data_IF_755715660146
#
_entry.id   IF_755715660146
#
_cell.length_a   1.000
_cell.length_b   1.000
_cell.length_c   1.000
_cell.angle_alpha   90.00
_cell.angle_beta   90.00
_cell.angle_gamma   90.00
#
_symmetry.space_group_name_H-M   'P 1'
#
loop_
_entity.id
_entity.type
_entity.pdbx_description
1 polymer ?
#
# COMPACT_ATOMS: atom_id res chain seq x y z
N UNK A 1 -2.20 -1.87 -18.52
CA UNK A 1 -3.26 -1.68 -19.64
C UNK A 1 -4.65 -1.28 -19.34
N UNK A 2 -4.81 0.07 -19.70
CA UNK A 2 -6.27 1.20 -19.79
C UNK A 2 -6.66 0.84 -20.80
N UNK A 3 -7.79 0.74 -20.75
CA UNK A 3 -8.87 0.63 -22.01
C UNK A 3 -9.07 1.60 -23.68
N UNK A 4 -8.20 2.73 -23.32
CA UNK A 4 -8.03 3.68 -24.18
C UNK A 4 -6.31 2.92 -25.28
N UNK A 5 -5.66 2.61 -24.45
CA UNK A 5 -4.41 1.55 -24.62
C UNK A 5 -4.91 0.52 -25.56
N UNK A 6 -5.93 -0.18 -25.27
CA UNK A 6 -6.17 -1.19 -25.53
C UNK A 6 -6.80 -1.02 -26.99
N UNK A 7 -7.89 0.26 -27.01
CA UNK A 7 -8.57 0.85 -28.29
C UNK A 7 -7.18 1.36 -29.89
N UNK A 8 -6.13 2.13 -28.94
CA UNK A 8 -5.02 2.41 -29.57
C UNK A 8 -4.22 1.07 -29.77
N UNK A 9 -4.02 0.56 -29.33
CA UNK A 9 -2.93 -1.23 -29.91
C UNK A 9 -3.78 -1.76 -30.99
N UNK A 10 -5.27 -2.10 -30.84
CA UNK A 10 -6.18 -2.59 -31.91
C UNK A 10 -6.93 -1.84 -33.17
N UNK A 11 -5.85 -0.76 -33.15
CA UNK A 11 -6.69 0.56 -34.27
C UNK A 11 -7.90 0.37 -34.22
N UNK A 12 -8.86 0.71 -33.10
CA UNK A 12 -10.37 0.34 -32.93
C UNK A 12 -10.81 1.91 -32.21
N UNK A 13 -11.74 2.44 -32.89
CA UNK A 13 -12.29 3.67 -32.71
C UNK A 13 -13.33 3.14 -31.48
N UNK A 14 -13.62 4.36 -30.35
CA UNK A 14 -14.86 4.12 -29.84
C UNK A 14 -16.26 4.16 -30.07
N UNK A 15 -16.63 4.49 -31.61
CA UNK A 15 -17.32 4.13 -32.32
C UNK A 15 -17.70 2.49 -32.73
N UNK A 16 -16.24 1.41 -33.15
CA UNK A 16 -16.31 0.55 -33.59
C UNK A 16 -16.14 -0.19 -32.30
N UNK A 17 -16.04 0.08 -31.26
CA UNK A 17 -15.99 -0.58 -29.74
C UNK A 17 -17.17 -0.64 -29.55
N UNK A 18 -18.49 0.59 -29.66
CA UNK A 18 -19.55 0.71 -29.47
C UNK A 18 -20.59 -0.51 -30.49
N UNK A 19 -20.31 -0.44 -32.00
CA UNK A 19 -21.05 -0.96 -32.49
C UNK A 19 -20.57 -3.19 -32.52
N UNK A 20 -19.15 -3.33 -32.45
CA UNK A 20 -18.53 -4.78 -32.20
C UNK A 20 -18.84 -5.54 -30.80
N UNK A 21 -18.99 -4.08 -29.82
CA UNK A 21 -19.76 -4.66 -28.38
C UNK A 21 -21.18 -5.04 -28.34
N UNK A 22 -21.95 -3.92 -29.28
CA UNK A 22 -23.33 -3.69 -28.81
C UNK A 22 -23.80 -2.73 -27.67
N UNK A 23 -22.48 -2.17 -26.76
CA UNK A 23 -22.86 -1.21 -25.57
C UNK A 23 -23.13 -0.22 -26.35
N UNK A 24 -23.94 0.38 -25.87
CA UNK A 24 -24.23 2.10 -26.25
C UNK A 24 -22.94 3.13 -26.19
N UNK A 25 -22.73 4.11 -27.27
CA UNK A 25 -21.58 4.71 -27.80
C UNK A 25 -21.29 5.68 -26.54
N UNK A 26 -22.64 5.96 -26.18
CA UNK A 26 -22.25 7.28 -24.47
C UNK A 26 -21.78 6.17 -24.18
N UNK A 27 -22.09 5.28 -23.27
CA UNK A 27 -21.63 4.54 -22.05
C UNK A 27 -19.92 3.91 -22.58
N UNK A 28 -19.75 3.78 -23.89
CA UNK A 28 -18.36 3.69 -24.01
C UNK A 28 -17.81 4.81 -23.94
N UNK A 29 -17.96 5.98 -24.13
CA UNK A 29 -17.41 7.36 -24.02
C UNK A 29 -17.38 7.48 -22.54
N UNK A 30 -18.52 7.08 -21.98
CA UNK A 30 -18.19 7.70 -20.58
C UNK A 30 -16.92 7.00 -19.50
N UNK A 31 -16.71 5.22 -20.31
CA UNK A 31 -15.86 4.51 -19.52
C UNK A 31 -14.63 5.37 -20.35
N UNK A 32 -14.51 5.28 -21.15
CA UNK A 32 -13.34 6.15 -21.86
C UNK A 32 -12.43 7.13 -21.54
N UNK A 33 -13.55 8.34 -21.05
CA UNK A 33 -12.87 9.56 -20.39
C UNK A 33 -12.90 9.08 -19.06
N UNK A 34 -13.30 7.95 -18.29
CA UNK A 34 -13.21 8.04 -16.82
C UNK A 34 -14.26 8.32 -16.20
N UNK A 35 -15.52 8.73 -16.53
CA UNK A 35 -16.95 9.38 -16.01
C UNK A 35 -17.53 8.31 -15.44
N UNK A 36 -17.42 6.76 -15.82
CA UNK A 36 -18.02 5.44 -15.76
C UNK A 36 -16.92 4.68 -15.40
N UNK A 37 -16.52 4.18 -14.07
CA UNK A 37 -15.27 3.24 -13.71
C UNK A 37 -16.09 1.51 -14.37
N UNK A 38 -15.40 0.96 -14.62
CA UNK A 38 -15.44 -0.08 -15.77
C UNK A 38 -16.09 -1.26 -14.78
N UNK A 39 -15.25 -1.58 -13.62
CA UNK A 39 -15.59 -2.60 -12.46
C UNK A 39 -17.10 -2.26 -12.17
N UNK A 40 -17.61 -1.15 -12.13
CA UNK A 40 -18.97 -0.84 -11.85
C UNK A 40 -19.84 -0.97 -12.87
N UNK A 41 -19.90 -1.20 -13.88
CA UNK A 41 -20.60 -1.49 -14.92
C UNK A 41 -21.46 -2.99 -14.38
N UNK A 42 -22.35 -3.55 -15.40
CA UNK A 42 -23.18 -4.81 -15.02
C UNK A 42 -22.29 -5.72 -15.99
N UNK A 43 -22.12 -6.88 -15.29
CA UNK A 43 -20.91 -8.25 -15.96
C UNK A 43 -20.95 -8.29 -17.28
N UNK A 44 -22.25 -8.10 -17.67
CA UNK A 44 -22.60 -8.48 -19.06
C UNK A 44 -22.23 -7.09 -20.09
N UNK A 45 -21.90 -5.86 -19.48
CA UNK A 45 -21.31 -4.67 -20.44
C UNK A 45 -20.04 -5.10 -20.70
N UNK A 46 -19.11 -5.28 -19.57
CA UNK A 46 -17.75 -6.20 -19.34
C UNK A 46 -17.63 -6.95 -20.35
N UNK A 47 -18.21 -8.24 -19.75
CA UNK A 47 -17.90 -9.30 -20.98
C UNK A 47 -18.02 -8.97 -22.14
N UNK A 48 -19.40 -8.06 -22.98
CA UNK A 48 -19.26 -7.69 -24.84
C UNK A 48 -17.82 -6.95 -24.72
N UNK A 49 -17.54 -5.81 -23.94
CA UNK A 49 -16.91 -5.28 -24.01
C UNK A 49 -15.06 -6.21 -24.39
N UNK A 50 -14.81 -6.88 -23.50
CA UNK A 50 -13.96 -7.81 -23.23
C UNK A 50 -13.74 -8.89 -24.57
N UNK A 51 -14.87 -9.23 -24.77
CA UNK A 51 -14.90 -10.41 -25.70
C UNK A 51 -14.98 -9.30 -27.82
N UNK A 52 -15.46 -8.47 -27.10
CA UNK A 52 -15.04 -7.16 -28.65
C UNK A 52 -13.43 -7.12 -29.13
N UNK A 53 -12.63 -6.44 -27.43
CA UNK A 53 -11.55 -6.67 -27.97
C UNK A 53 -10.92 -7.72 -27.97
N UNK A 54 -11.23 -8.73 -27.79
CA UNK A 54 -10.40 -9.99 -27.32
C UNK A 54 -9.69 -10.47 -26.36
N UNK A 55 -9.66 -9.82 -25.65
CA UNK A 55 -8.79 -9.92 -24.00
C UNK A 55 -10.18 -10.39 -23.06
N UNK A 56 -9.44 -11.19 -21.94
CA UNK A 56 -10.44 -11.96 -20.91
C UNK A 56 -10.63 -10.71 -20.07
N UNK A 57 -11.94 -10.56 -19.52
CA UNK A 57 -12.72 -10.01 -18.21
C UNK A 57 -11.29 -9.56 -17.14
N UNK A 58 -10.67 -9.96 -17.14
CA UNK A 58 -9.30 -9.84 -15.50
C UNK A 58 -8.40 -9.28 -16.30
N UNK A 59 -8.25 -8.91 -17.57
CA UNK A 59 -7.09 -8.12 -18.06
C UNK A 59 -7.53 -6.77 -18.36
N UNK A 60 -9.09 -6.79 -18.68
CA UNK A 60 -9.46 -5.55 -18.87
C UNK A 60 -9.95 -4.57 -17.19
N UNK A 61 -10.21 -5.38 -16.78
CA UNK A 61 -10.02 -5.34 -15.29
C UNK A 61 -9.00 -4.93 -14.46
N UNK A 62 -7.93 -5.18 -14.94
CA UNK A 62 -6.73 -5.49 -13.86
C UNK A 62 -6.33 -4.35 -13.16
N UNK A 63 -5.80 -3.44 -14.00
CA UNK A 63 -5.28 -1.66 -13.78
C UNK A 63 -6.40 -0.91 -13.20
N UNK A 64 -8.25 -1.37 -12.92
CA UNK A 64 -9.21 -0.63 -12.05
C UNK A 64 -9.04 -1.38 -10.71
N UNK A 65 -8.60 -2.69 -10.72
CA UNK A 65 -8.39 -3.49 -9.64
C UNK A 65 -7.46 -3.27 -9.03
N UNK A 66 -6.26 -3.00 -9.46
CA UNK A 66 -5.00 -2.71 -8.87
C UNK A 66 -4.58 -1.01 -8.16
N UNK A 67 -5.69 -0.27 -9.03
CA UNK A 67 -6.12 1.05 -8.29
C UNK A 67 -7.21 0.58 -7.29
N UNK A 68 -8.43 -0.10 -7.14
CA UNK A 68 -9.28 -0.63 -6.00
C UNK A 68 -9.09 -1.41 -4.97
N UNK A 69 -7.99 -2.19 -5.19
CA UNK A 69 -7.53 -3.85 -4.29
C UNK A 69 -6.18 -3.45 -3.65
N UNK A 70 -5.89 -2.32 -3.12
CA UNK A 70 -5.55 -1.64 -2.24
C UNK A 70 -6.10 -1.79 -0.92
N UNK A 71 -6.73 -2.97 -0.47
CA UNK A 71 -7.45 -2.64 0.91
C UNK A 71 -6.69 -2.99 1.94
N UNK A 72 -6.11 -1.70 2.58
CA UNK A 72 -5.54 -1.46 3.63
C UNK A 72 -5.64 -2.39 4.56
N UNK A 73 -4.79 -3.00 5.09
CA UNK A 73 -4.51 -4.24 6.06
C UNK A 73 -4.88 -3.77 7.30
N UNK A 74 -4.88 -4.11 8.37
CA UNK A 74 -4.74 -3.58 9.13
C UNK A 74 -3.06 -3.28 9.98
N UNK A 75 -3.00 -2.45 10.68
CA UNK A 75 -1.94 -1.82 10.90
C UNK A 75 -0.59 -3.40 11.53
N UNK A 76 -1.30 -3.87 12.38
CA UNK A 76 -0.20 -5.25 12.61
C UNK A 76 0.00 -6.09 11.84
N UNK A 77 -0.83 -6.48 10.76
CA UNK A 77 -0.93 -7.34 9.21
C UNK A 77 0.27 -6.69 8.54
N UNK A 78 0.07 -5.27 8.89
CA UNK A 78 1.00 -4.84 7.89
C UNK A 78 3.01 -4.53 8.15
N UNK A 79 2.82 -4.23 9.48
CA UNK A 79 3.90 -4.86 10.38
C UNK A 79 4.72 -5.82 10.32
N UNK A 80 3.65 -7.01 10.51
CA UNK A 80 4.49 -8.50 10.42
C UNK A 80 4.91 -8.48 8.84
N UNK A 81 3.83 -8.10 8.20
CA UNK A 81 4.65 -8.17 6.42
C UNK A 81 6.01 -7.26 6.26
N UNK A 82 5.81 -6.14 6.92
CA UNK A 82 7.28 -5.44 6.75
C UNK A 82 8.50 -6.34 7.26
N UNK A 83 8.38 -7.09 8.34
CA UNK A 83 9.08 -7.45 9.12
C UNK A 83 9.34 -9.08 8.57
N UNK A 84 8.47 -9.77 8.00
CA UNK A 84 8.99 -11.03 6.87
C UNK A 84 9.65 -10.73 5.68
N UNK A 85 9.49 -9.34 4.93
CA UNK A 85 10.13 -8.71 3.67
C UNK A 85 12.10 -8.53 3.79
N UNK A 86 12.19 -8.20 5.34
CA UNK A 86 13.46 -8.24 5.85
C UNK A 86 13.74 -8.94 6.52
N UNK A 87 13.66 -10.22 6.63
CA UNK A 87 13.74 -11.31 6.83
C UNK A 87 13.86 -12.42 5.60
N UNK A 88 13.02 -11.92 4.96
CA UNK A 88 13.28 -12.95 3.50
C UNK A 88 14.21 -12.15 2.46
N UNK A 89 14.50 -10.98 1.81
CA UNK A 89 14.99 -10.41 1.37
C UNK A 89 16.83 -9.70 1.83
N UNK A 90 16.97 -9.61 3.12
CA UNK A 90 17.57 -8.99 4.25
C UNK A 90 17.72 -7.85 3.53
N UNK A 91 18.41 -6.63 4.85
CA UNK A 91 18.62 -5.15 4.84
C UNK A 91 18.46 -4.67 3.86
N UNK A 92 19.91 -5.03 3.21
CA UNK A 92 20.32 -4.27 1.81
C UNK A 92 19.26 -4.21 0.65
N UNK A 93 18.53 -5.43 0.63
CA UNK A 93 17.75 -5.71 -0.57
C UNK A 93 16.41 -4.53 -0.14
N UNK A 94 15.93 -5.20 0.99
CA UNK A 94 15.04 -4.38 1.58
C UNK A 94 14.87 -2.56 1.19
N UNK A 95 16.25 -2.33 1.81
CA UNK A 95 16.70 -0.26 2.03
C UNK A 95 16.28 -0.36 0.25
N UNK A 96 17.03 -1.13 -0.45
CA UNK A 96 16.96 -0.68 -2.01
C UNK A 96 15.72 -0.69 -2.71
N UNK A 97 14.88 -1.79 -2.74
CA UNK A 97 13.58 -1.63 -3.03
C UNK A 97 12.36 -0.69 -2.03
N UNK A 98 12.64 -0.79 -1.07
CA UNK A 98 11.82 0.58 -0.37
C UNK A 98 12.33 2.16 -1.00
N UNK A 99 13.68 2.34 -1.25
CA UNK A 99 13.67 3.66 -1.33
C UNK A 99 13.46 3.85 -2.91
N UNK A 100 13.86 2.96 -3.27
CA UNK A 100 14.05 3.02 -4.91
C UNK A 100 12.24 3.36 -5.48
N UNK A 101 11.12 2.21 -4.89
CA UNK A 101 10.05 2.14 -5.17
C UNK A 101 8.77 3.76 -4.57
N UNK A 102 9.85 4.35 -3.90
CA UNK A 102 9.32 5.44 -3.12
C UNK A 102 7.86 5.11 -2.48
N UNK A 103 7.73 4.18 -1.92
CA UNK A 103 6.43 3.60 -1.01
C UNK A 103 6.19 4.47 -0.29
N UNK A 104 7.41 5.00 0.99
CA UNK A 104 7.39 5.86 2.43
C UNK A 104 6.54 6.81 1.39
N UNK A 105 6.64 7.94 0.61
CA UNK A 105 5.72 8.76 0.06
C UNK A 105 4.68 8.66 -0.51
N UNK A 106 4.57 7.64 -1.49
CA UNK A 106 3.32 6.89 -1.50
C UNK A 106 1.86 6.84 -0.14
N UNK A 107 2.60 6.10 0.70
CA UNK A 107 2.01 5.80 1.78
C UNK A 107 1.25 7.22 2.60
N UNK A 108 2.61 8.21 2.94
CA UNK A 108 1.78 9.28 3.27
C UNK A 108 1.25 10.42 2.09
N UNK A 109 1.51 10.57 1.08
CA UNK A 109 0.07 11.27 0.27
C UNK A 109 -1.00 10.81 0.47
N UNK A 110 -0.99 9.13 0.67
CA UNK A 110 -2.60 8.72 0.71
C UNK A 110 -3.56 8.57 2.61
N UNK A 111 -2.06 9.36 3.04
CA UNK A 111 -2.39 9.61 4.43
C UNK A 111 -2.68 8.35 5.41
N UNK A 112 -2.01 7.16 4.86
CA UNK A 112 -1.68 6.06 5.52
C UNK A 112 -0.58 6.20 6.47
N UNK A 113 -0.13 7.39 7.30
CA UNK A 113 0.68 7.49 8.57
C UNK A 113 1.55 6.66 9.46
N UNK A 114 0.41 5.58 9.79
CA UNK A 114 1.13 4.93 10.45
C UNK A 114 2.01 3.89 9.98
N UNK A 115 1.62 3.38 8.94
CA UNK A 115 2.60 2.31 7.58
C UNK A 115 3.41 3.24 6.92
N UNK A 116 3.36 4.22 6.63
CA UNK A 116 4.80 5.79 6.12
C UNK A 116 5.26 5.54 7.45
N UNK A 117 5.34 6.04 8.60
CA UNK A 117 5.95 6.37 9.48
C UNK A 117 6.67 4.90 10.12
N UNK A 118 6.23 4.12 10.02
CA UNK A 118 6.79 2.76 10.30
C UNK A 118 7.47 2.25 9.21
N UNK A 119 7.48 2.21 8.33
CA UNK A 119 8.47 1.86 6.72
C UNK A 119 9.60 2.79 6.86
N UNK A 120 9.43 4.40 7.47
CA UNK A 120 10.31 5.16 7.83
C UNK A 120 11.39 5.02 8.88
N UNK A 121 10.91 4.30 9.86
CA UNK A 121 11.38 4.03 11.10
C UNK A 121 12.18 2.45 10.55
N UNK A 122 11.82 1.60 9.81
CA UNK A 122 12.60 0.96 9.68
C UNK A 122 13.75 0.91 8.94
N UNK A 123 13.57 1.54 7.67
CA UNK A 123 14.50 1.86 6.95
C UNK A 123 15.95 2.69 8.13
N UNK A 124 15.16 3.56 8.51
CA UNK A 124 16.09 3.99 9.43
C UNK A 124 17.08 3.34 10.79
N UNK A 125 16.39 2.25 11.19
CA UNK A 125 16.67 1.24 11.81
C UNK A 125 17.72 0.94 11.03
N UNK A 126 17.16 0.07 10.22
CA UNK A 126 17.96 -0.72 9.06
C UNK A 126 19.34 -0.08 8.98
N UNK A 127 19.08 1.57 8.06
CA UNK A 127 20.59 1.93 7.89
C UNK A 127 21.38 1.96 8.76
N UNK A 128 21.03 2.33 10.47
CA UNK A 128 21.56 2.55 11.64
C UNK A 128 22.25 1.29 12.05
N UNK A 129 22.02 0.32 12.13
CA UNK A 129 22.51 -1.12 11.99
C UNK A 129 23.33 -1.51 11.24
N UNK A 130 23.28 -1.30 9.65
CA UNK A 130 24.16 -1.66 8.85
C UNK A 130 25.12 -0.62 8.66
N UNK A 131 25.32 0.61 9.05
CA UNK A 131 26.24 1.87 9.41
C UNK A 131 25.91 2.68 8.04
N UNK A 132 24.92 2.59 7.50
CA UNK A 132 24.35 3.61 6.40
C UNK A 132 24.01 4.93 6.78
N UNK A 133 24.38 5.89 5.78
CA UNK A 133 23.62 7.47 6.15
C UNK A 133 22.37 7.40 5.78
N UNK A 134 21.39 8.06 6.68
CA UNK A 134 19.75 8.03 6.10
C UNK A 134 19.64 8.56 4.68
N UNK A 135 18.81 8.54 4.44
CA UNK A 135 17.77 9.18 3.04
C UNK A 135 17.44 10.16 2.93
N UNK A 136 18.20 11.49 2.26
CA UNK A 136 17.85 12.75 2.49
C UNK A 136 16.20 13.27 1.76
N UNK A 137 15.77 12.10 1.24
CA UNK A 137 14.77 12.29 0.44
C UNK A 137 13.06 12.20 1.10
N UNK A 138 13.71 12.10 2.31
CA UNK A 138 12.62 11.81 3.45
C UNK A 138 13.04 12.47 4.88
N UNK A 139 13.77 13.33 4.88
CA UNK A 139 14.39 14.33 6.13
C UNK A 139 13.04 15.06 6.84
N UNK A 140 11.90 15.54 5.64
CA UNK A 140 10.82 16.19 5.87
C UNK A 140 9.80 15.31 7.02
N UNK A 141 9.87 14.09 6.44
CA UNK A 141 8.82 13.02 7.49
C UNK A 141 9.46 12.56 8.51
N UNK A 142 10.81 12.54 9.10
CA UNK A 142 11.23 12.02 9.89
C UNK A 142 11.15 13.44 11.24
N UNK A 143 10.22 14.42 10.98
CA UNK A 143 9.98 15.47 12.69
C UNK A 143 7.97 14.98 12.43
N UNK A 144 7.34 13.84 11.54
CA UNK A 144 6.51 13.95 12.07
C UNK A 144 5.62 12.98 13.45
N UNK A 145 4.98 13.05 14.24
CA UNK A 145 4.10 12.16 15.19
C UNK A 145 3.32 12.04 14.84
N UNK A 146 2.65 10.70 15.23
CA UNK A 146 1.09 10.17 15.37
C UNK A 146 0.53 11.06 16.67
N UNK A 147 -0.45 10.98 16.51
CA UNK A 147 -0.86 12.33 17.81
C UNK A 147 -1.31 10.82 19.09
N UNK A 148 -1.48 9.99 18.26
CA UNK A 148 -1.68 8.80 19.62
C UNK A 148 -0.65 7.51 19.53
N UNK A 149 -0.09 7.05 21.05
CA UNK A 149 1.20 5.96 20.82
C UNK A 149 0.02 4.96 20.13
N UNK A 150 1.14 4.49 19.61
CA UNK A 150 0.08 2.80 18.79
C UNK A 150 1.43 2.06 19.73
N UNK A 151 0.55 1.08 20.64
CA UNK A 151 1.17 -0.28 20.78
C UNK A 151 0.40 -1.28 20.43
N UNK A 152 1.32 -2.22 20.30
CA UNK A 152 1.04 -3.66 20.10
C UNK A 152 -0.11 -4.16 20.85
N UNK A 153 -1.09 -4.74 20.00
CA UNK A 153 -2.37 -5.32 20.28
C UNK A 153 -2.48 -6.43 21.49
N UNK A 154 -1.21 -6.75 21.93
CA UNK A 154 -1.31 -8.19 22.43
C UNK A 154 -0.70 -7.48 24.05
N UNK A 155 0.12 -6.21 24.10
CA UNK A 155 0.43 -5.95 24.91
C UNK A 155 -0.65 -4.69 25.65
N UNK A 156 -1.27 -4.10 24.85
CA UNK A 156 -2.91 -3.55 25.17
C UNK A 156 -3.64 -4.53 26.02
N UNK A 157 -3.57 -5.89 25.22
CA UNK A 157 -4.46 -6.21 26.00
C UNK A 157 -4.18 -7.11 27.74
N UNK A 158 -2.90 -7.37 27.68
CA UNK A 158 -1.89 -7.74 28.47
C UNK A 158 -2.11 -6.74 29.69
N UNK A 159 -2.09 -5.68 29.41
CA UNK A 159 -2.03 -4.46 30.49
C UNK A 159 -3.61 -4.27 30.95
N UNK A 160 -4.81 -4.84 30.45
CA UNK A 160 -5.97 -4.36 30.69
C UNK A 160 -6.60 -5.66 32.02
N UNK A 161 -6.26 -6.55 31.45
CA UNK A 161 -5.79 -8.48 31.86
C UNK A 161 -5.35 -8.51 33.56
N UNK A 162 -4.28 -7.91 33.42
CA UNK A 162 -3.46 -7.81 34.31
C UNK A 162 -3.54 -6.78 35.23
N UNK A 163 -4.67 -5.68 34.84
CA UNK A 163 -4.49 -3.67 35.21
C UNK A 163 -3.73 -3.16 36.21
N UNK A 164 -2.18 -3.44 35.07
CA UNK A 164 -0.65 -2.90 34.85
C UNK A 164 -0.38 -2.35 34.11
N UNK A 165 -0.88 -0.74 34.05
CA UNK A 165 -0.61 -0.05 32.97
C UNK A 165 0.84 0.45 32.79
N UNK A 166 1.86 0.19 34.14
CA UNK A 166 2.81 0.28 33.68
C UNK A 166 3.57 -0.47 32.44
N UNK A 167 3.27 -1.62 32.27
CA UNK A 167 3.48 -2.53 30.82
C UNK A 167 4.17 -1.25 29.78
N UNK A 168 3.10 -0.71 29.27
CA UNK A 168 2.91 -0.09 28.74
C UNK A 168 3.85 1.13 28.24
N UNK A 169 4.24 1.53 29.33
CA UNK A 169 5.23 2.81 29.96
C UNK A 169 6.44 2.11 29.92
N UNK A 170 6.93 1.02 30.17
CA UNK A 170 7.89 -0.01 30.53
C UNK A 170 7.83 -0.37 28.74
N UNK A 171 7.33 -0.77 28.35
CA UNK A 171 7.49 -0.97 26.38
C UNK A 171 7.91 0.37 25.49
N UNK A 172 7.59 1.31 26.02
CA UNK A 172 7.82 2.52 25.24
C UNK A 172 9.70 2.69 25.72
N UNK A 173 9.84 2.21 26.96
CA UNK A 173 11.30 2.83 26.70
C UNK A 173 11.93 1.79 26.64
N UNK A 174 11.45 0.59 26.23
CA UNK A 174 12.29 -0.62 25.65
C UNK A 174 12.35 -0.60 23.77
N UNK A 175 11.41 0.50 23.42
CA UNK A 175 10.55 0.81 21.83
C UNK A 175 12.28 0.82 20.88
N UNK A 176 12.63 0.63 20.12
CA UNK A 176 13.41 0.82 19.15
C UNK A 176 13.55 2.20 18.67
N UNK A 177 14.55 3.23 18.76
CA UNK A 177 14.29 4.48 18.70
C UNK A 177 13.47 5.19 17.34
N UNK A 178 14.15 4.76 16.41
CA UNK A 178 13.45 4.97 14.81
C UNK A 178 12.03 5.14 14.89
N UNK A 179 11.17 4.05 15.64
CA UNK A 179 9.81 3.74 15.50
C UNK A 179 9.34 4.64 17.09
N UNK A 180 9.80 4.47 18.04
CA UNK A 180 9.40 5.48 19.27
C UNK A 180 9.53 7.26 18.94
N UNK A 181 10.20 7.35 18.03
CA UNK A 181 10.52 8.79 17.39
C UNK A 181 9.00 8.56 16.59
N UNK A 182 8.26 8.51 16.01
CA UNK A 182 7.24 8.15 15.33
C UNK A 182 5.68 7.65 15.91
N UNK A 183 5.86 7.80 17.75
CA UNK A 183 4.89 7.16 18.77
C UNK A 183 4.53 5.58 18.13
N UNK A 184 5.60 5.01 17.52
CA UNK A 184 5.29 3.41 17.28
C UNK A 184 5.95 2.65 18.14
N UNK A 185 5.45 2.08 19.45
CA UNK A 185 6.47 0.85 19.77
C UNK A 185 6.45 -0.55 19.09
N UNK A 186 7.45 -0.56 19.15
CA UNK A 186 8.27 -1.65 18.17
C UNK A 186 9.83 -1.71 19.32
N UNK A 187 9.60 -3.32 19.68
CA UNK A 187 10.81 -3.68 20.80
C UNK A 187 11.40 -4.43 20.05
N UNK A 188 11.12 -5.30 18.51
CA UNK A 188 11.89 -6.00 17.57
C UNK A 188 11.76 -6.63 16.35
N UNK A 189 12.15 -6.46 15.60
CA UNK A 189 11.61 -6.59 14.31
C UNK A 189 12.76 -7.58 13.46
N UNK A 190 12.98 -8.60 14.13
CA UNK A 190 13.77 -9.76 14.07
C UNK A 190 13.75 -10.59 14.34
N UNK A 191 12.65 -11.26 15.55
CA UNK A 191 12.14 -12.41 16.08
C UNK A 191 10.46 -12.46 15.73
N UNK A 192 10.07 -12.42 14.08
CA UNK A 192 8.88 -12.85 14.04
C UNK A 192 8.75 -14.55 13.88
N UNK A 193 7.85 -14.85 15.08
CA UNK A 193 7.19 -16.03 15.52
C UNK A 193 6.64 -16.70 14.43
#
# INVERSE_FOLDING_TARGET
MTLNSLLTQKKMTKYQLSKKSGVPQTTVIDICSGKTRLEKCAAGTVYRIAQALGVSMESLLQDQMEKTIERRSSFEVFKSNVCHLVKDMGDINFLIQTLESDEIRRLYKKRWYPEALYLLAMVDYLSRVNGLSLCREYSDLRGAKLKQVLYPSSLVLEAKITKNPALLRESERESIPEFMSHNIVEREVRNVI
#
